data_IF_082901060871
#
_entry.id   IF_082901060871
#
_cell.length_a   1.000
_cell.length_b   1.000
_cell.length_c   1.000
_cell.angle_alpha   90.00
_cell.angle_beta   90.00
_cell.angle_gamma   90.00
#
_symmetry.space_group_name_H-M   'P 1'
#
loop_
_entity.id
_entity.type
_entity.pdbx_description
1 polymer ?
#
# COMPACT_ATOMS: atom_id res chain seq x y z
N UNK A 1 24.60 -12.27 11.37
CA UNK A 1 24.74 -11.35 11.09
C UNK A 1 24.59 -11.34 9.99
N UNK A 2 25.07 -11.75 8.64
CA UNK A 2 25.48 -12.00 7.30
C UNK A 2 23.81 -12.08 7.01
N UNK A 3 23.04 -12.96 7.36
CA UNK A 3 21.95 -13.71 6.93
C UNK A 3 20.67 -12.07 7.12
N UNK A 4 20.91 -11.59 8.05
CA UNK A 4 19.93 -10.25 8.56
C UNK A 4 20.48 -9.11 7.75
N UNK A 5 21.55 -8.79 7.03
CA UNK A 5 22.03 -7.96 5.95
C UNK A 5 21.31 -8.35 4.44
N UNK A 6 21.70 -9.64 4.54
CA UNK A 6 20.38 -10.18 3.52
C UNK A 6 19.46 -9.98 2.97
N UNK A 7 18.65 -10.15 4.26
CA UNK A 7 17.15 -9.70 4.59
C UNK A 7 16.92 -8.27 4.08
N UNK A 8 17.39 -7.64 4.87
CA UNK A 8 17.50 -5.92 4.83
C UNK A 8 17.30 -5.57 3.65
N UNK A 9 18.63 -6.29 3.53
CA UNK A 9 18.55 -5.32 1.46
C UNK A 9 17.42 -5.48 0.25
N UNK A 10 16.86 -6.80 0.73
CA UNK A 10 15.94 -7.80 -0.15
C UNK A 10 14.75 -6.80 0.61
N UNK A 11 14.40 -6.74 0.78
CA UNK A 11 12.68 -6.16 1.94
C UNK A 11 12.97 -4.36 1.29
N UNK A 12 14.04 -3.79 2.01
CA UNK A 12 14.16 -2.43 1.83
C UNK A 12 14.60 -2.26 0.04
N UNK A 13 14.79 -3.54 -0.81
CA UNK A 13 14.89 -2.73 -2.17
C UNK A 13 13.00 -3.29 -2.45
N UNK A 14 12.42 -3.80 -2.71
CA UNK A 14 11.47 -4.17 -2.54
C UNK A 14 10.74 -2.89 -1.95
N UNK A 15 11.08 -2.63 -1.31
CA UNK A 15 9.99 -1.74 -0.55
C UNK A 15 10.16 0.20 -1.01
N UNK A 16 11.26 0.13 -1.38
CA UNK A 16 11.79 1.31 -2.59
C UNK A 16 10.91 1.33 -3.69
N UNK A 17 11.23 -0.27 -4.22
CA UNK A 17 10.41 -0.19 -5.62
C UNK A 17 8.82 -0.62 -5.48
N UNK A 18 8.29 -0.49 -4.65
CA UNK A 18 6.85 -0.49 -4.22
C UNK A 18 6.36 0.87 -4.10
N UNK A 19 7.28 1.65 -3.83
CA UNK A 19 7.19 3.19 -3.19
C UNK A 19 6.99 4.45 -4.69
N UNK A 20 8.23 3.83 -5.77
CA UNK A 20 8.75 4.37 -6.84
C UNK A 20 6.95 4.14 -7.76
N UNK A 21 6.59 2.39 -7.75
CA UNK A 21 5.07 2.46 -8.56
C UNK A 21 4.14 2.91 -7.89
N UNK A 22 4.37 3.29 -6.44
CA UNK A 22 3.42 3.98 -6.02
C UNK A 22 3.00 5.68 -6.72
N UNK A 23 4.48 6.26 -6.31
CA UNK A 23 4.49 7.68 -6.89
C UNK A 23 3.73 8.07 -8.35
N UNK A 24 4.08 6.70 -9.38
CA UNK A 24 4.04 6.89 -10.41
C UNK A 24 2.57 6.48 -10.65
N UNK A 25 1.62 5.67 -9.88
CA UNK A 25 0.50 5.52 -9.91
C UNK A 25 0.06 6.95 -9.12
N UNK A 26 0.37 7.50 -8.65
CA UNK A 26 -0.27 9.20 -7.91
C UNK A 26 0.01 9.70 -8.91
N UNK A 27 1.15 10.14 -9.91
CA UNK A 27 0.83 10.82 -11.03
C UNK A 27 -0.39 10.73 -11.72
N UNK A 28 0.01 9.50 -12.38
CA UNK A 28 -0.74 9.12 -13.31
C UNK A 28 -2.50 9.18 -13.17
N UNK A 29 -2.75 9.42 -11.93
CA UNK A 29 -4.37 9.25 -11.82
C UNK A 29 -4.24 10.94 -11.56
N UNK A 30 -3.59 11.77 -10.69
CA UNK A 30 -3.70 12.87 -10.65
C UNK A 30 -3.42 13.51 -12.41
N UNK A 31 -3.16 13.13 -13.23
CA UNK A 31 -2.91 13.34 -14.97
C UNK A 31 -4.52 13.40 -15.45
N UNK A 32 -4.80 11.70 -15.46
CA UNK A 32 -5.82 11.40 -15.90
C UNK A 32 -7.40 11.95 -15.31
N UNK A 33 -7.66 12.40 -13.54
CA UNK A 33 -8.98 12.90 -12.87
C UNK A 33 -8.65 14.09 -12.78
N UNK A 34 -7.72 14.53 -12.47
CA UNK A 34 -7.39 15.94 -12.34
C UNK A 34 -7.08 16.25 -10.22
N UNK A 35 -7.34 17.40 -10.14
CA UNK A 35 -7.98 17.49 -9.10
C UNK A 35 -9.85 17.54 -9.01
N UNK A 36 -10.57 16.39 -8.57
CA UNK A 36 -11.90 16.38 -8.83
C UNK A 36 -12.46 15.66 -8.02
N UNK A 37 -13.72 15.96 -7.57
CA UNK A 37 -14.44 15.09 -7.01
C UNK A 37 -14.65 13.26 -7.24
N UNK A 38 -14.11 13.36 -8.71
CA UNK A 38 -14.09 11.47 -9.19
C UNK A 38 -12.82 10.59 -9.03
N UNK A 39 -11.78 11.49 -8.24
CA UNK A 39 -10.82 10.81 -8.09
C UNK A 39 -10.68 10.39 -6.26
N UNK A 40 -10.86 11.78 -5.63
CA UNK A 40 -11.49 11.84 -4.38
C UNK A 40 -12.73 10.53 -3.70
N UNK A 41 -13.44 10.26 -4.50
CA UNK A 41 -14.59 9.34 -4.44
C UNK A 41 -14.00 7.78 -4.69
N UNK A 42 -13.19 7.47 -5.95
CA UNK A 42 -12.31 6.68 -6.37
C UNK A 42 -11.37 6.37 -4.67
N UNK A 43 -10.69 6.85 -4.68
CA UNK A 43 -9.78 7.24 -3.04
C UNK A 43 -10.59 6.06 -2.13
N UNK A 44 -11.36 6.70 -1.38
CA UNK A 44 -12.31 6.48 -0.54
C UNK A 44 -13.14 5.20 -0.89
N UNK A 45 -13.65 4.87 -2.05
CA UNK A 45 -13.92 3.75 -2.16
C UNK A 45 -13.26 2.98 -1.63
N UNK A 46 -12.08 2.49 -2.42
CA UNK A 46 -11.16 1.87 -2.29
C UNK A 46 -10.53 1.32 -0.92
N UNK A 47 -10.71 2.05 0.03
CA UNK A 47 -10.20 2.14 1.43
C UNK A 47 -10.88 1.27 2.28
N UNK A 48 -12.61 0.93 1.87
CA UNK A 48 -13.19 0.39 2.23
C UNK A 48 -12.96 -1.40 2.21
N UNK A 49 -12.41 -1.97 1.17
CA UNK A 49 -11.66 -3.43 0.91
C UNK A 49 -10.37 -3.23 1.36
N UNK A 50 -9.69 -2.49 1.54
CA UNK A 50 -8.53 -2.33 1.97
C UNK A 50 -8.20 -2.38 3.86
N UNK A 51 -9.50 -1.76 3.84
CA UNK A 51 -10.00 -1.71 5.53
C UNK A 51 -9.88 -3.28 6.15
N UNK A 52 -10.58 -4.06 5.51
CA UNK A 52 -11.34 -5.40 5.14
C UNK A 52 -10.19 -5.97 4.85
N UNK A 53 -9.57 -5.77 3.99
CA UNK A 53 -8.41 -7.00 4.03
C UNK A 53 -7.26 -6.87 4.90
N UNK A 54 -7.16 -5.48 5.31
CA UNK A 54 -5.74 -5.67 6.81
C UNK A 54 -6.58 -6.39 7.91
N UNK A 55 -7.83 -5.59 8.14
CA UNK A 55 -8.62 -6.72 9.42
C UNK A 55 -8.41 -7.97 9.44
N UNK A 56 -8.79 -8.51 8.24
CA UNK A 56 -9.15 -10.07 7.97
C UNK A 56 -7.97 -11.24 7.39
N UNK A 57 -6.90 -10.65 6.12
CA UNK A 57 -5.98 -11.08 5.93
C UNK A 57 -4.63 -10.76 6.41
N UNK A 58 -4.20 -10.09 7.03
CA UNK A 58 -3.13 -9.23 6.87
C UNK A 58 -2.70 -9.65 8.83
N UNK A 59 -3.61 -10.32 9.30
CA UNK A 59 -3.63 -10.64 10.79
C UNK A 59 -4.34 -10.17 11.58
N UNK A 60 -4.31 -8.77 11.22
CA UNK A 60 -5.41 -7.34 12.73
C UNK A 60 -5.88 -8.04 13.79
N UNK A 61 -7.01 -9.04 12.94
CA UNK A 61 -7.98 -9.88 13.82
C UNK A 61 -7.32 -10.56 15.02
N UNK A 62 -5.83 -10.98 14.07
CA UNK A 62 -5.53 -12.42 15.39
C UNK A 62 -4.59 -11.69 16.44
N UNK A 63 -3.83 -10.28 16.08
CA UNK A 63 -3.60 -9.64 17.12
C UNK A 63 -4.56 -9.32 17.94
N UNK A 64 -5.32 -9.01 18.12
CA UNK A 64 -6.98 -8.88 18.87
C UNK A 64 -7.16 -9.71 19.79
N UNK A 65 -7.03 -10.97 19.76
CA UNK A 65 -7.75 -12.48 20.50
C UNK A 65 -6.65 -12.90 20.63
N UNK A 66 -4.93 -12.87 20.51
CA UNK A 66 -3.99 -13.67 21.19
C UNK A 66 -3.82 -12.45 22.05
#
# INVERSE_FOLDING_TARGET
>A
MASMFKSTRLVGGMTMISRVFGMIRDIVLARLFGAGLGFDVFIVAFRIPNFLRRLFAEGGFSQAFV
#
